data_IF_065782323495
#
_entry.id   IF_065782323495
#
_cell.length_a   1.000
_cell.length_b   1.000
_cell.length_c   1.000
_cell.angle_alpha   90.00
_cell.angle_beta   90.00
_cell.angle_gamma   90.00
#
_symmetry.space_group_name_H-M   'P 1'
#
loop_
_entity.id
_entity.type
_entity.pdbx_description
1 polymer ?
#
# COMPACT_ATOMS: atom_id res chain seq x y z
N UNK A 1 6.10 16.99 0.82
CA UNK A 1 6.40 15.86 0.32
C UNK A 1 7.72 15.65 -0.11
N UNK A 2 8.69 17.04 -1.72
CA UNK A 2 9.82 17.19 -1.94
C UNK A 2 10.77 16.41 -0.88
N UNK A 3 10.75 17.11 0.74
CA UNK A 3 11.53 16.79 1.32
C UNK A 3 11.72 15.47 2.15
N UNK A 4 10.11 14.88 1.94
CA UNK A 4 10.45 13.28 2.73
C UNK A 4 10.95 12.22 1.08
N UNK A 5 10.75 12.73 0.01
CA UNK A 5 10.95 12.20 -1.83
C UNK A 5 12.87 12.50 -1.43
N UNK A 6 12.94 13.57 -1.04
CA UNK A 6 14.22 14.01 -0.93
C UNK A 6 15.29 12.72 0.67
N UNK A 7 14.61 13.03 1.14
CA UNK A 7 14.95 12.05 2.72
C UNK A 7 15.24 10.69 2.51
N UNK A 8 13.99 9.96 1.92
CA UNK A 8 14.05 8.76 1.91
C UNK A 8 14.53 8.28 0.56
N UNK A 9 15.05 8.69 -0.68
CA UNK A 9 15.44 8.26 -1.87
C UNK A 9 16.27 9.02 -2.51
N UNK A 10 16.79 9.91 -1.58
CA UNK A 10 18.33 10.68 -2.19
C UNK A 10 17.95 11.84 -3.16
N UNK A 11 16.73 11.95 -3.58
CA UNK A 11 16.22 13.02 -4.71
C UNK A 11 16.21 11.64 -6.21
N UNK A 12 16.04 10.47 -5.97
CA UNK A 12 16.25 9.71 -6.94
C UNK A 12 14.71 9.22 -7.13
N UNK A 13 13.56 9.99 -6.02
CA UNK A 13 12.28 9.15 -6.12
C UNK A 13 11.87 10.15 -6.61
N UNK A 14 10.30 9.90 -8.18
CA UNK A 14 10.09 10.89 -8.68
C UNK A 14 8.74 10.04 -8.81
N UNK A 15 7.45 11.18 -9.11
CA UNK A 15 6.11 11.20 -9.73
C UNK A 15 5.80 11.77 -8.15
N UNK A 16 4.77 11.85 -7.72
CA UNK A 16 3.19 12.05 -6.83
C UNK A 16 1.95 11.60 -7.44
N UNK A 17 1.01 12.71 -7.73
CA UNK A 17 0.01 12.57 -8.05
C UNK A 17 -1.25 13.08 -7.23
N UNK A 18 -2.23 12.60 -6.51
CA UNK A 18 -3.12 13.22 -5.60
C UNK A 18 -4.62 12.67 -6.19
N UNK A 19 -4.74 11.20 -6.04
CA UNK A 19 -6.00 10.26 -6.80
C UNK A 19 -6.64 10.24 -5.24
N UNK A 20 -8.48 10.76 -5.38
CA UNK A 20 -9.27 10.87 -4.27
C UNK A 20 -9.11 9.51 -3.74
N UNK A 21 -9.77 8.92 -2.94
CA UNK A 21 -10.03 7.76 -2.08
C UNK A 21 -11.10 8.07 -1.23
N UNK A 22 -12.64 7.94 -1.56
CA UNK A 22 -13.95 7.72 -0.84
C UNK A 22 -14.14 6.37 -0.25
N UNK A 23 -14.66 7.01 1.23
CA UNK A 23 -15.18 5.35 1.62
C UNK A 23 -16.49 6.46 2.29
N UNK A 24 -17.41 5.94 1.46
CA UNK A 24 -18.86 6.10 1.50
C UNK A 24 -19.19 5.15 3.00
N UNK A 25 -20.31 6.17 3.84
CA UNK A 25 -21.20 5.28 4.90
C UNK A 25 -22.20 4.35 4.07
N UNK A 26 -22.07 3.64 5.40
CA UNK A 26 -22.68 2.24 5.24
C UNK A 26 -22.81 2.09 6.96
N UNK A 27 -23.88 2.66 7.64
CA UNK A 27 -23.94 2.77 8.54
C UNK A 27 -25.09 1.50 9.50
N UNK A 28 -25.63 0.75 8.24
CA UNK A 28 -26.60 -0.26 8.39
C UNK A 28 -25.06 -1.79 8.37
N UNK A 29 -24.25 -1.84 7.79
CA UNK A 29 -22.91 -2.81 7.71
C UNK A 29 -22.75 -3.21 9.33
N UNK A 30 -22.38 -4.66 9.68
CA UNK A 30 -21.82 -5.05 10.88
C UNK A 30 -19.95 -5.13 10.78
N UNK A 31 -19.60 -3.88 10.84
CA UNK A 31 -17.87 -3.75 10.83
C UNK A 31 -17.51 -5.22 11.19
N UNK A 32 -16.27 -5.11 10.34
CA UNK A 32 -15.08 -6.03 10.80
C UNK A 32 -13.62 -5.79 10.14
N UNK A 33 -13.06 -6.39 10.91
CA UNK A 33 -11.66 -5.80 10.48
C UNK A 33 -11.24 -6.74 8.98
N UNK A 34 -10.88 -6.14 8.14
CA UNK A 34 -10.48 -6.75 6.63
C UNK A 34 -9.74 -8.03 6.78
N UNK A 35 -10.30 -8.67 6.57
CA UNK A 35 -9.55 -10.58 6.69
C UNK A 35 -8.43 -10.57 5.63
N UNK A 36 -8.61 -9.66 4.62
CA UNK A 36 -7.18 -9.74 4.01
C UNK A 36 -7.16 -7.87 3.43
N UNK A 37 -5.66 -8.24 2.13
CA UNK A 37 -4.89 -7.00 1.98
C UNK A 37 -4.23 -6.87 0.60
N UNK A 38 -4.44 -6.09 -0.04
CA UNK A 38 -3.28 -5.70 -1.38
C UNK A 38 -1.80 -5.34 -1.30
N UNK A 39 -1.02 -5.69 -1.91
CA UNK A 39 -0.14 -4.59 -2.16
C UNK A 39 -0.36 -3.78 -3.98
N UNK A 40 0.28 -2.73 -3.94
CA UNK A 40 -0.29 -1.79 -4.93
C UNK A 40 1.04 -1.76 -5.95
N UNK A 41 0.23 -1.50 -7.47
CA UNK A 41 1.40 -1.80 -8.25
C UNK A 41 0.87 -2.43 -9.24
N UNK A 42 -0.18 -3.78 -9.09
CA UNK A 42 -0.80 -4.12 -10.44
C UNK A 42 -2.31 -3.66 -10.84
N UNK A 43 -2.78 -3.21 -11.36
CA UNK A 43 -3.94 -2.51 -11.69
C UNK A 43 -4.22 -2.92 -13.14
N UNK A 44 -5.37 -2.47 -13.57
CA UNK A 44 -5.74 -3.01 -14.87
C UNK A 44 -4.98 -2.53 -16.02
N UNK A 45 -3.31 -1.59 -15.71
CA UNK A 45 -2.54 -0.75 -16.68
C UNK A 45 -1.36 -1.73 -16.46
N UNK A 46 -1.22 -2.83 -15.92
CA UNK A 46 -0.68 -3.52 -15.44
C UNK A 46 0.76 -4.04 -14.58
N UNK A 47 1.78 -4.27 -14.57
CA UNK A 47 2.85 -3.56 -13.63
C UNK A 47 3.15 -2.48 -13.29
N UNK A 48 3.33 -1.27 -12.46
CA UNK A 48 3.86 -0.11 -12.42
C UNK A 48 4.41 0.17 -11.14
N UNK A 49 5.73 -0.29 -10.80
CA UNK A 49 6.46 -0.19 -9.58
C UNK A 49 6.61 0.93 -9.18
N UNK A 50 6.32 1.36 -7.84
CA UNK A 50 6.58 2.31 -7.27
C UNK A 50 7.86 1.68 -5.86
N UNK A 51 8.38 2.88 -4.77
CA UNK A 51 9.14 2.69 -4.11
C UNK A 51 7.95 3.13 -2.80
N UNK A 52 7.67 4.50 -3.09
CA UNK A 52 6.88 4.79 -1.65
C UNK A 52 5.39 5.24 -2.01
N UNK A 53 4.41 4.87 -1.42
CA UNK A 53 3.26 5.44 -1.50
C UNK A 53 3.02 6.59 -0.04
N UNK A 54 1.95 7.39 -0.20
CA UNK A 54 1.94 8.26 0.56
C UNK A 54 0.37 8.20 0.43
N UNK A 55 -0.08 7.97 1.42
CA UNK A 55 -1.69 8.48 2.08
C UNK A 55 -1.95 9.69 2.62
N UNK A 56 -2.88 10.62 2.75
CA UNK A 56 -3.29 11.10 3.58
C UNK A 56 -4.94 11.52 3.75
N UNK A 57 -5.44 12.10 4.73
CA UNK A 57 -6.67 11.91 5.23
C UNK A 57 -6.95 13.35 4.87
N UNK A 58 -7.85 13.87 4.61
CA UNK A 58 -9.00 15.34 4.62
C UNK A 58 -9.84 15.24 5.68
N UNK A 59 -10.10 14.42 6.70
CA UNK A 59 -11.45 14.79 7.50
C UNK A 59 -10.45 13.44 8.42
N UNK A 60 -11.06 14.22 10.10
CA UNK A 60 -10.87 12.87 11.16
C UNK A 60 -11.37 11.33 10.82
N UNK A 61 -10.13 10.81 11.12
CA UNK A 61 -10.66 9.19 10.75
C UNK A 61 -10.66 8.34 12.41
N UNK A 62 -12.32 8.30 12.54
CA UNK A 62 -12.84 7.60 13.58
C UNK A 62 -12.34 5.66 13.60
N UNK A 63 -12.12 4.95 14.66
CA UNK A 63 -12.35 3.78 14.84
C UNK A 63 -13.58 3.28 13.44
N UNK A 64 -13.47 2.50 12.97
CA UNK A 64 -14.32 1.47 11.82
C UNK A 64 -15.19 2.48 10.75
N UNK A 65 -14.16 3.82 10.69
CA UNK A 65 -15.01 4.96 10.05
C UNK A 65 -14.38 4.58 8.42
N UNK A 66 -13.88 3.74 7.65
CA UNK A 66 -13.17 3.52 6.60
C UNK A 66 -12.12 4.08 6.78
N UNK A 67 -10.78 3.84 7.36
CA UNK A 67 -9.68 3.85 7.55
C UNK A 67 -9.06 3.11 6.64
N UNK A 68 -7.29 3.60 6.57
CA UNK A 68 -6.62 3.09 5.84
C UNK A 68 -6.11 1.72 6.88
N UNK A 69 -6.08 0.41 6.47
CA UNK A 69 -5.73 -0.91 7.58
C UNK A 69 -4.49 -1.42 6.48
N UNK A 70 -3.54 -1.83 7.54
CA UNK A 70 -2.48 -1.97 6.97
C UNK A 70 -1.89 -3.45 7.82
N UNK A 71 -1.10 -4.37 7.20
CA UNK A 71 -0.46 -5.71 7.91
C UNK A 71 1.37 -5.05 8.11
N UNK A 72 1.04 -5.09 9.70
CA UNK A 72 2.62 -4.41 9.99
C UNK A 72 3.62 -5.41 9.26
N UNK A 73 4.85 -4.49 9.28
CA UNK A 73 6.37 -5.36 8.67
C UNK A 73 5.94 -6.34 7.49
N UNK A 74 4.43 -6.48 6.55
CA UNK A 74 4.09 -7.58 5.48
C UNK A 74 4.93 -6.72 4.47
N UNK A 75 5.64 -5.76 4.41
CA UNK A 75 6.31 -5.81 3.13
C UNK A 75 7.64 -6.67 3.25
N UNK A 76 8.39 -6.68 4.26
CA UNK A 76 9.16 -8.05 4.65
C UNK A 76 8.64 -9.34 4.09
N UNK A 77 7.47 -9.77 4.20
CA UNK A 77 6.96 -10.97 3.75
C UNK A 77 6.92 -11.20 3.02
N UNK A 78 6.14 -10.26 2.09
CA UNK A 78 6.12 -10.17 0.60
C UNK A 78 6.97 -9.62 -0.26
N UNK A 79 8.43 -9.24 0.41
CA UNK A 79 9.57 -9.15 -0.11
C UNK A 79 9.76 -10.56 -0.72
N UNK A 80 10.11 -11.64 0.98
CA UNK A 80 10.04 -13.09 0.90
C UNK A 80 9.80 -13.48 -0.31
N UNK A 81 8.44 -13.52 -0.32
CA UNK A 81 7.55 -14.25 -1.64
C UNK A 81 7.88 -14.16 -2.38
N UNK A 82 8.50 -13.01 -3.03
CA UNK A 82 8.79 -12.39 -4.24
C UNK A 82 10.14 -13.00 -4.32
N UNK A 83 11.54 -12.92 -3.04
CA UNK A 83 12.48 -13.49 -3.74
C UNK A 83 12.48 -14.87 -3.76
N UNK A 84 11.41 -15.88 -3.43
CA UNK A 84 11.28 -17.48 -3.67
C UNK A 84 10.22 -17.71 -4.93
N UNK A 85 9.51 -16.78 -5.46
CA UNK A 85 8.90 -16.85 -6.36
C UNK A 85 9.21 -15.76 -7.93
N UNK A 86 10.60 -15.05 -8.31
CA UNK A 86 11.01 -14.05 -8.55
C UNK A 86 9.97 -14.06 -10.18
N UNK A 87 9.77 -14.93 -10.71
CA UNK A 87 8.94 -14.89 -11.98
C UNK A 87 7.62 -14.06 -11.75
N UNK A 88 7.36 -14.46 -10.45
CA UNK A 88 5.94 -14.38 -10.13
C UNK A 88 5.59 -11.92 -10.09
N UNK A 89 6.77 -11.51 -10.17
CA UNK A 89 6.71 -9.71 -10.17
C UNK A 89 6.33 -8.98 -10.91
N UNK A 90 5.51 -9.51 -12.33
CA UNK A 90 5.00 -9.28 -13.12
C UNK A 90 3.80 -9.34 -13.42
N UNK A 91 3.24 -9.35 -11.91
CA UNK A 91 1.77 -9.93 -12.12
C UNK A 91 1.30 -11.45 -12.41
N UNK A 92 2.12 -12.14 -12.74
CA UNK A 92 1.54 -13.81 -13.25
C UNK A 92 1.08 -14.28 -12.12
N UNK A 93 1.09 -14.13 -10.61
CA UNK A 93 0.66 -14.53 -9.80
C UNK A 93 -0.98 -14.97 -9.90
N UNK A 94 -1.46 -13.67 -10.82
CA UNK A 94 -3.05 -13.54 -10.62
C UNK A 94 -3.46 -15.03 -11.61
N UNK A 95 -2.65 -15.64 -12.37
CA UNK A 95 -3.36 -16.81 -13.40
C UNK A 95 -2.72 -18.07 -12.45
N UNK A 96 -2.69 -17.69 -11.09
CA UNK A 96 -2.25 -18.76 -10.26
C UNK A 96 -3.57 -19.16 -9.60
N UNK A 97 -3.61 -20.96 -9.86
CA UNK A 97 -5.34 -21.44 -9.43
C UNK A 97 -5.28 -20.69 -8.18
N UNK A 98 -6.41 -20.61 -7.79
CA UNK A 98 -7.21 -20.34 -6.31
C UNK A 98 -6.00 -19.02 -5.49
N UNK A 99 -5.20 -18.40 -6.46
CA UNK A 99 -4.33 -17.30 -5.97
C UNK A 99 -5.51 -15.95 -5.66
N UNK A 100 -5.15 -15.37 -4.15
CA UNK A 100 -5.88 -14.54 -4.08
C UNK A 100 -4.88 -13.52 -2.69
N UNK A 101 -5.35 -12.19 -3.03
CA UNK A 101 -4.30 -11.38 -2.17
C UNK A 101 -4.49 -11.52 -0.34
N UNK A 102 -5.11 -12.45 0.11
CA UNK A 102 -5.02 -13.29 1.25
C UNK A 102 -3.72 -14.07 1.51
N UNK A 103 -2.93 -14.07 0.17
CA UNK A 103 -2.07 -15.13 0.13
C UNK A 103 -0.69 -14.09 0.75
N UNK A 104 -0.65 -12.87 0.14
CA UNK A 104 0.19 -11.95 1.14
C UNK A 104 0.00 -11.47 2.07
N UNK A 105 -1.44 -11.25 2.45
CA UNK A 105 -1.79 -10.85 3.82
C UNK A 105 -1.39 -12.19 4.81
N UNK A 106 -1.70 -13.21 4.58
CA UNK A 106 -1.67 -14.43 5.99
C UNK A 106 -0.21 -14.31 5.80
N UNK A 107 0.93 -14.10 4.83
CA UNK A 107 2.45 -14.20 5.44
C UNK A 107 2.92 -13.06 6.00
N UNK A 108 2.00 -12.37 6.53
CA UNK A 108 2.30 -10.71 7.19
C UNK A 108 2.39 -11.61 8.97
N UNK A 109 3.72 -10.91 9.63
CA UNK A 109 3.98 -11.08 10.94
C UNK A 109 2.82 -10.96 11.88
N UNK A 110 2.20 -10.02 11.39
CA UNK A 110 1.28 -9.55 12.24
C UNK A 110 -0.44 -9.23 11.68
N UNK A 111 -1.15 -9.45 12.40
CA UNK A 111 -2.13 -9.03 11.79
C UNK A 111 -2.45 -7.76 11.61
N UNK A 112 -4.01 -7.31 11.04
CA UNK A 112 -4.17 -5.95 10.41
C UNK A 112 -4.90 -5.09 11.16
N UNK A 113 -4.30 -3.55 11.43
CA UNK A 113 -4.41 -2.73 12.10
C UNK A 113 -5.14 -1.46 11.02
N UNK A 114 -5.53 -0.57 12.02
CA UNK A 114 -6.32 0.71 11.29
C UNK A 114 -5.75 1.68 11.75
N UNK A 115 -5.04 2.57 10.61
CA UNK A 115 -4.65 3.84 10.67
C UNK A 115 -5.59 4.79 11.22
N UNK A 116 -5.86 5.01 12.37
CA UNK A 116 -6.79 5.91 13.09
C UNK A 116 -5.79 7.72 12.99
N UNK A 117 -5.89 8.63 12.40
CA UNK A 117 -5.00 9.70 12.41
C UNK A 117 -6.47 11.11 12.11
N UNK A 118 -5.92 12.09 12.53
CA UNK A 118 -6.23 13.51 12.28
C UNK A 118 -6.27 14.03 10.98
N UNK A 119 -7.00 14.50 10.41
CA UNK A 119 -6.94 15.21 9.00
C UNK A 119 -5.75 16.28 9.05
N UNK A 120 -5.15 15.86 8.06
CA UNK A 120 -3.76 16.07 7.10
C UNK A 120 -2.71 15.02 7.58
N UNK A 121 -2.98 13.90 8.72
CA UNK A 121 -2.01 13.03 9.16
C UNK A 121 -1.69 12.24 7.51
N UNK A 122 -0.57 11.57 8.07
CA UNK A 122 -0.02 10.95 6.51
C UNK A 122 0.68 9.75 6.95
N UNK A 123 0.34 8.76 6.31
CA UNK A 123 0.92 7.56 6.17
C UNK A 123 1.72 7.28 4.68
N UNK A 124 2.95 6.93 5.38
CA UNK A 124 4.11 6.71 4.55
C UNK A 124 3.99 4.83 4.75
N UNK A 125 4.20 4.75 3.23
CA UNK A 125 4.37 3.19 3.00
C UNK A 125 5.09 2.38 2.07
N UNK A 126 5.93 1.01 2.10
CA UNK A 126 6.42 0.77 0.92
C UNK A 126 5.43 0.04 0.25
N UNK A 127 6.01 0.18 -1.05
CA UNK A 127 5.17 -0.43 -2.51
C UNK A 127 5.11 -1.96 -1.95
N UNK A 128 5.48 -3.19 -1.25
CA UNK A 128 5.21 -4.12 -0.69
C UNK A 128 4.28 -4.38 0.39
N UNK A 129 4.34 -3.22 1.24
CA UNK A 129 2.88 -3.14 2.36
C UNK A 129 1.58 -3.94 2.01
N UNK A 130 1.21 -4.84 2.27
CA UNK A 130 -0.08 -5.47 2.48
C UNK A 130 -1.47 -4.39 3.23
N UNK A 131 -1.86 -3.91 2.41
CA UNK A 131 -3.02 -2.64 2.88
C UNK A 131 -4.16 -2.71 2.28
N UNK A 132 -5.35 -2.38 2.80
CA UNK A 132 -6.77 -2.18 1.86
C UNK A 132 -7.24 -0.85 3.23
N UNK A 133 -8.65 -0.46 2.53
CA UNK A 133 -9.30 0.28 3.25
C UNK A 133 -10.64 -0.29 3.76
N UNK A 134 -11.10 -0.15 4.98
CA UNK A 134 -11.82 -0.56 5.90
C UNK A 134 -13.23 -0.34 5.23
N UNK A 135 -14.50 -0.78 6.00
CA UNK A 135 -15.90 -0.49 5.93
C UNK A 135 -15.57 0.96 6.84
N UNK A 136 -17.20 1.92 6.01
CA UNK A 136 -17.30 2.98 7.14
C UNK A 136 -18.47 2.83 7.25
N UNK A 137 -18.35 2.56 8.71
CA UNK A 137 -19.85 2.26 9.61
C UNK A 137 -20.25 3.86 10.10
N UNK A 138 -19.82 5.17 10.01
CA UNK A 138 -20.32 6.33 10.27
C UNK A 138 -21.13 6.71 9.21
N UNK A 139 -21.59 8.05 9.60
CA UNK A 139 -22.71 9.00 8.89
C UNK A 139 -22.18 9.88 8.29
N UNK A 140 -20.55 9.67 7.79
CA UNK A 140 -19.99 10.78 7.42
C UNK A 140 -19.11 10.57 5.84
N UNK A 141 -18.71 10.42 4.64
CA UNK A 141 -17.87 9.70 3.35
C UNK A 141 -16.45 10.22 4.11
N UNK A 142 -15.40 9.65 4.28
CA UNK A 142 -14.16 9.64 4.70
C UNK A 142 -13.72 9.76 3.06
N UNK A 143 -12.60 11.22 2.64
CA UNK A 143 -12.07 11.07 1.83
C UNK A 143 -10.61 11.16 2.14
N UNK A 144 -9.53 10.18 1.65
CA UNK A 144 -8.39 10.50 1.41
C UNK A 144 -7.72 11.04 0.32
N UNK A 145 -6.36 11.05 0.08
CA UNK A 145 -5.86 11.50 -1.35
C UNK A 145 -4.64 10.28 -1.03
N UNK A 146 -3.84 9.65 -2.25
CA UNK A 146 -2.91 8.67 -2.19
C UNK A 146 -2.18 9.15 -3.45
N UNK A 147 -0.60 8.98 -3.59
CA UNK A 147 0.15 9.31 -4.62
C UNK A 147 1.05 8.32 -4.05
N UNK A 148 1.82 8.03 -5.39
CA UNK A 148 2.97 7.16 -5.05
C UNK A 148 4.17 7.99 -6.02
N UNK A 149 5.37 7.27 -5.40
CA UNK A 149 6.68 7.44 -5.88
C UNK A 149 7.48 7.04 -6.36
N UNK A 150 7.84 6.33 -7.69
CA UNK A 150 8.97 5.33 -7.94
C UNK A 150 10.38 5.90 -8.22
N UNK A 151 11.01 4.88 -8.60
CA UNK A 151 12.19 5.46 -8.42
C UNK A 151 12.69 6.20 -10.12
N UNK A 152 13.73 6.90 -10.24
CA UNK A 152 14.30 7.27 -11.46
C UNK A 152 14.22 5.96 -12.78
N UNK A 153 14.85 5.44 -11.98
CA UNK A 153 15.57 3.99 -12.76
C UNK A 153 14.18 3.22 -12.91
N UNK A 154 12.91 3.36 -13.13
CA UNK A 154 11.66 2.14 -12.65
C UNK A 154 11.76 1.45 -13.81
N UNK A 155 12.19 1.81 -15.00
CA UNK A 155 11.92 1.26 -16.51
C UNK A 155 13.22 -0.23 -16.13
N UNK A 156 14.17 0.40 -15.85
CA UNK A 156 15.37 -0.02 -15.89
C UNK A 156 14.93 -1.61 -14.46
N UNK A 157 14.60 -1.08 -13.52
CA UNK A 157 14.94 -1.91 -12.10
C UNK A 157 13.49 -2.74 -11.84
N UNK A 158 12.21 -2.68 -12.85
CA UNK A 158 11.07 -2.76 -12.33
C UNK A 158 10.40 -4.24 -12.31
N UNK A 159 11.84 -5.10 -12.83
CA UNK A 159 11.39 -6.69 -12.51
C UNK A 159 12.77 -7.24 -11.27
N UNK A 160 13.70 -6.26 -10.51
CA UNK A 160 14.15 -6.72 -10.16
C UNK A 160 13.65 -6.78 -8.46
N UNK A 161 14.17 -7.94 -7.97
CA UNK A 161 13.90 -8.09 -6.71
C UNK A 161 15.45 -8.10 -5.50
N UNK A 162 15.98 -6.97 -5.27
CA UNK A 162 16.84 -6.78 -4.44
C UNK A 162 17.12 -7.88 -3.30
N UNK A 163 18.20 -8.40 -2.76
CA UNK A 163 18.34 -9.04 -1.59
C UNK A 163 17.81 -8.08 -0.55
N UNK A 164 18.74 -6.77 -0.10
CA UNK A 164 18.21 -5.96 0.00
C UNK A 164 17.19 -5.27 -0.58
N UNK A 165 16.11 -5.26 0.57
CA UNK A 165 14.79 -4.41 0.06
C UNK A 165 15.02 -3.30 -0.23
N UNK A 166 15.63 -2.18 0.83
CA UNK A 166 16.26 -1.02 0.66
C UNK A 166 16.99 -1.10 -0.27
N UNK A 167 17.59 -1.58 -1.18
CA UNK A 167 18.63 -1.03 -2.39
C UNK A 167 18.66 0.18 -2.83
N UNK A 168 17.34 0.87 -2.78
CA UNK A 168 17.33 1.78 -3.91
C UNK A 168 16.76 3.03 -3.07
N UNK A 169 16.95 3.07 -1.87
CA UNK A 169 16.11 3.73 -0.68
C UNK A 169 17.91 4.39 0.05
N UNK A 170 17.44 5.72 0.74
CA UNK A 170 18.53 6.27 1.41
C UNK A 170 18.67 6.21 2.74
N UNK A 171 18.32 5.04 3.28
CA UNK A 171 18.04 4.75 4.96
C UNK A 171 18.98 3.52 4.89
#
# INVERSE_FOLDING_TARGET
>A
MQEITQQLGGGQFAGGGGSPLVKWPNPEEKWAMPGSGHIDAYGPGGWSPFMLGATTYLYDVEPNGGAFVFWPGSHHSTHKYFLQYPEQIDGSFYDIEDWGWHVLSDLSPEGPREFIGAAGDVVLWHAFLCHTGSANIKEIPRFGIFARYSHQKREEIKYEIPENLWKYWEI
#
